data_IF_579970497692
#
_entry.id   IF_579970497692
#
_cell.length_a   1.000
_cell.length_b   1.000
_cell.length_c   1.000
_cell.angle_alpha   90.00
_cell.angle_beta   90.00
_cell.angle_gamma   90.00
#
_symmetry.space_group_name_H-M   'P 1'
#
loop_
_entity.id
_entity.type
_entity.pdbx_description
1 polymer ?
#
# COMPACT_ATOMS: atom_id res chain seq x y z
N UNK A 1 34.39 -1.20 1.23
CA UNK A 1 33.56 -2.41 0.23
C UNK A 1 32.46 -2.51 0.04
N UNK A 2 32.58 -2.78 -1.99
CA UNK A 2 31.81 -2.35 -2.59
C UNK A 2 30.85 -3.71 -1.77
N UNK A 3 29.48 -3.27 -1.27
CA UNK A 3 28.62 -4.15 -0.99
C UNK A 3 28.14 -5.69 -2.31
N UNK A 4 28.13 -6.30 -1.66
CA UNK A 4 28.10 -7.43 -3.23
C UNK A 4 26.30 -7.31 -3.73
N UNK A 5 26.58 -7.41 -5.47
CA UNK A 5 25.04 -7.28 -5.69
C UNK A 5 24.04 -8.09 -5.61
N UNK A 6 23.22 -8.01 -5.05
CA UNK A 6 21.82 -8.93 -4.85
C UNK A 6 21.32 -9.15 -6.06
N UNK A 7 21.15 -8.79 -7.62
CA UNK A 7 20.67 -9.17 -8.15
C UNK A 7 21.46 -8.82 -9.58
N UNK A 8 21.06 -9.98 -10.49
CA UNK A 8 21.97 -9.69 -11.63
C UNK A 8 22.09 -8.17 -12.27
N UNK A 9 23.23 -7.46 -13.07
CA UNK A 9 22.93 -6.51 -13.40
C UNK A 9 21.46 -6.09 -14.61
N UNK A 10 21.50 -6.84 -15.50
CA UNK A 10 20.12 -6.85 -16.22
C UNK A 10 18.86 -7.23 -15.24
N UNK A 11 19.06 -7.66 -14.39
CA UNK A 11 17.60 -8.26 -13.23
C UNK A 11 17.24 -6.53 -12.79
N UNK A 12 18.49 -6.06 -11.94
CA UNK A 12 18.38 -4.54 -11.74
C UNK A 12 18.03 -3.76 -12.17
N UNK A 13 18.69 -4.10 -13.73
CA UNK A 13 18.08 -2.44 -15.12
C UNK A 13 16.80 -2.74 -14.83
N UNK A 14 15.89 -3.50 -15.37
CA UNK A 14 14.61 -4.78 -15.43
C UNK A 14 13.79 -3.99 -14.32
N UNK A 15 14.32 -3.80 -12.87
CA UNK A 15 13.67 -3.56 -11.94
C UNK A 15 13.18 -1.88 -12.06
N UNK A 16 14.52 -1.57 -12.14
CA UNK A 16 14.43 0.05 -12.33
C UNK A 16 13.61 0.29 -13.46
N UNK A 17 14.00 -0.13 -14.78
CA UNK A 17 12.80 0.33 -15.65
C UNK A 17 11.20 -0.07 -15.73
N UNK A 18 10.92 -0.22 -14.67
CA UNK A 18 9.86 -0.98 -14.72
C UNK A 18 9.40 0.06 -13.50
N UNK A 19 10.23 0.56 -13.06
CA UNK A 19 9.90 1.55 -12.01
C UNK A 19 9.60 2.92 -12.27
N UNK A 20 10.33 3.21 -13.42
CA UNK A 20 10.38 4.69 -14.24
C UNK A 20 9.51 4.88 -15.05
N UNK A 21 9.55 3.65 -16.04
CA UNK A 21 8.78 3.76 -17.59
C UNK A 21 7.13 2.92 -17.53
N UNK A 22 6.87 1.96 -16.32
CA UNK A 22 5.75 1.35 -16.41
C UNK A 22 4.73 1.80 -15.23
N UNK A 23 5.45 2.37 -14.05
CA UNK A 23 4.68 2.44 -13.23
C UNK A 23 5.13 4.01 -12.72
N UNK A 24 5.96 5.09 -13.25
CA UNK A 24 5.97 6.75 -13.33
C UNK A 24 5.47 6.80 -14.58
N UNK A 25 5.63 6.32 -15.95
CA UNK A 25 5.85 6.76 -17.08
C UNK A 25 6.32 7.84 -17.29
N UNK A 26 7.72 7.90 -16.56
CA UNK A 26 8.40 9.14 -17.23
C UNK A 26 8.70 9.26 -18.43
N UNK A 27 8.84 10.48 -18.47
CA UNK A 27 9.39 11.10 -19.80
C UNK A 27 10.39 12.44 -20.19
N UNK A 28 10.47 12.60 -21.25
CA UNK A 28 11.69 13.81 -21.89
C UNK A 28 11.62 15.22 -20.86
N UNK A 29 12.04 15.53 -20.11
CA UNK A 29 12.48 17.11 -19.51
C UNK A 29 11.59 16.79 -18.38
N UNK A 30 11.19 15.84 -17.71
CA UNK A 30 10.84 15.56 -16.42
C UNK A 30 11.40 15.73 -15.23
N UNK A 31 11.16 15.95 -13.97
CA UNK A 31 11.65 15.66 -12.72
C UNK A 31 11.29 14.46 -11.99
N UNK A 32 12.59 13.32 -11.64
CA UNK A 32 11.89 12.51 -10.91
C UNK A 32 12.77 12.24 -10.03
N UNK A 33 12.03 12.63 -8.75
CA UNK A 33 12.62 12.00 -7.04
C UNK A 33 12.59 10.70 -6.88
N UNK A 34 13.29 10.37 -6.39
CA UNK A 34 13.85 9.22 -5.41
C UNK A 34 14.23 9.12 -4.12
N UNK A 35 13.35 8.18 -3.75
CA UNK A 35 13.15 8.71 -2.21
C UNK A 35 13.37 7.00 -1.06
N UNK A 36 14.31 7.07 -0.31
CA UNK A 36 14.89 5.37 0.24
C UNK A 36 15.62 5.93 1.45
N UNK A 37 16.24 4.94 2.02
CA UNK A 37 16.90 5.07 3.22
C UNK A 37 18.27 4.53 2.28
N UNK A 38 19.23 4.65 3.06
CA UNK A 38 20.26 4.35 2.83
C UNK A 38 21.09 2.90 1.76
N UNK A 39 20.26 1.67 2.83
CA UNK A 39 20.30 0.81 3.00
C UNK A 39 20.00 1.06 1.42
N UNK A 40 19.10 0.93 0.43
CA UNK A 40 17.91 1.08 -0.71
C UNK A 40 18.85 1.52 -1.72
N UNK A 41 20.46 2.19 -1.71
CA UNK A 41 21.09 2.55 -2.40
C UNK A 41 21.57 1.78 -3.48
N UNK A 42 21.33 0.81 -3.89
CA UNK A 42 22.16 0.04 -5.08
C UNK A 42 20.67 0.26 -6.09
N UNK A 43 19.05 -0.22 -5.40
CA UNK A 43 17.98 0.02 -6.54
C UNK A 43 18.05 2.04 -6.72
N UNK A 44 18.04 2.47 -5.85
CA UNK A 44 17.96 4.17 -6.27
C UNK A 44 18.76 4.56 -7.08
N UNK A 45 20.02 4.00 -7.20
CA UNK A 45 21.18 4.25 -8.17
C UNK A 45 20.70 4.16 -9.17
N UNK A 46 20.18 2.75 -9.81
CA UNK A 46 19.52 2.22 -11.21
C UNK A 46 18.11 2.88 -11.23
N UNK A 47 17.72 3.16 -10.18
CA UNK A 47 16.46 4.11 -10.44
C UNK A 47 16.98 5.62 -11.30
N UNK A 48 17.79 5.95 -10.58
CA UNK A 48 18.37 7.35 -11.07
C UNK A 48 19.15 7.21 -12.69
N UNK A 49 19.82 6.09 -12.68
CA UNK A 49 20.22 5.59 -14.35
C UNK A 49 18.99 5.36 -15.03
N UNK A 50 18.13 5.00 -14.95
CA UNK A 50 16.70 4.41 -15.49
C UNK A 50 16.09 6.07 -15.57
N UNK A 51 16.11 6.58 -14.81
CA UNK A 51 15.76 8.42 -14.77
C UNK A 51 16.22 8.48 -16.28
N UNK A 52 17.83 8.96 -15.90
CA UNK A 52 18.39 10.15 -17.09
C UNK A 52 18.06 9.06 -18.58
N UNK A 53 18.05 7.91 -18.83
CA UNK A 53 17.66 6.93 -19.79
C UNK A 53 16.15 7.15 -20.17
N UNK A 54 15.69 8.01 -19.78
CA UNK A 54 14.09 7.72 -20.03
C UNK A 54 13.96 9.53 -20.00
N UNK A 55 15.12 10.13 -20.20
CA UNK A 55 15.00 11.53 -20.46
C UNK A 55 14.76 12.39 -19.38
N UNK A 56 14.44 11.89 -18.19
CA UNK A 56 14.93 13.16 -17.31
C UNK A 56 15.66 14.17 -17.23
N UNK A 57 14.54 15.52 -17.43
CA UNK A 57 15.52 16.50 -17.00
C UNK A 57 16.44 16.69 -15.46
N UNK A 58 16.43 16.09 -14.52
CA UNK A 58 16.97 16.28 -13.34
C UNK A 58 15.96 14.61 -12.82
N UNK A 59 17.10 14.12 -11.98
CA UNK A 59 16.87 13.18 -11.34
C UNK A 59 17.58 13.29 -9.54
N UNK A 60 16.77 13.65 -8.76
CA UNK A 60 16.89 13.87 -7.72
C UNK A 60 16.86 12.91 -6.56
N UNK A 61 18.02 12.56 -5.48
CA UNK A 61 17.90 11.38 -4.67
C UNK A 61 17.95 11.34 -3.44
N UNK A 62 17.25 11.19 -2.55
CA UNK A 62 17.08 11.43 -1.47
C UNK A 62 16.93 10.52 -0.61
N UNK A 63 18.60 10.41 0.69
CA UNK A 63 18.26 9.69 1.45
C UNK A 63 17.64 9.38 2.71
N UNK A 64 16.37 9.08 3.51
CA UNK A 64 16.43 8.87 4.84
C UNK A 64 17.12 8.21 5.79
N UNK A 65 16.74 8.43 7.23
CA UNK A 65 17.85 7.50 8.42
C UNK A 65 16.56 7.11 9.44
N UNK A 66 16.20 6.55 9.75
CA UNK A 66 15.10 6.36 10.45
C UNK A 66 15.65 6.44 11.94
N UNK A 67 17.24 6.42 12.07
CA UNK A 67 17.71 7.03 13.42
C UNK A 67 18.18 8.58 13.75
N UNK A 68 17.85 9.30 12.65
CA UNK A 68 17.99 10.37 12.82
C UNK A 68 16.32 11.05 13.38
N UNK A 69 15.66 10.24 13.15
CA UNK A 69 14.02 10.70 13.16
C UNK A 69 14.12 10.15 15.23
N UNK A 70 14.68 9.17 15.35
CA UNK A 70 14.86 8.99 16.29
C UNK A 70 15.52 9.97 17.47
N UNK A 71 16.88 10.44 16.89
CA UNK A 71 17.23 11.35 17.99
C UNK A 71 16.10 12.81 17.69
N UNK A 72 15.62 13.36 16.57
CA UNK A 72 14.81 14.44 17.33
C UNK A 72 13.48 14.07 18.06
N UNK A 73 13.54 12.29 18.28
CA UNK A 73 11.86 12.48 19.00
C UNK A 73 12.78 11.81 20.45
N UNK A 74 14.31 11.99 20.60
CA UNK A 74 15.11 11.49 22.14
C UNK A 74 14.94 13.64 22.28
N UNK A 75 15.82 14.11 21.21
CA UNK A 75 16.69 14.99 22.12
C UNK A 75 15.78 16.58 21.04
N UNK A 76 14.78 16.36 20.10
CA UNK A 76 14.05 17.53 19.46
C UNK A 76 13.29 18.52 21.07
N UNK A 77 13.47 19.74 20.15
CA UNK A 77 12.50 20.45 21.68
C UNK A 77 11.05 19.59 21.09
N UNK A 78 9.65 20.01 21.95
CA UNK A 78 8.57 19.59 21.51
C UNK A 78 7.88 20.30 20.60
N UNK A 79 8.40 21.74 20.96
CA UNK A 79 7.18 22.98 19.33
C UNK A 79 7.67 23.09 17.93
N UNK A 80 8.89 21.86 17.88
CA UNK A 80 9.88 21.19 16.56
C UNK A 80 9.41 19.88 16.03
N UNK A 81 9.03 19.24 17.30
CA UNK A 81 7.92 17.85 16.44
C UNK A 81 7.12 18.14 15.52
N UNK A 82 7.44 17.59 14.56
CA UNK A 82 6.65 17.20 13.29
C UNK A 82 6.51 18.76 12.54
N UNK A 83 7.53 19.48 12.80
CA UNK A 83 7.69 20.27 12.20
C UNK A 83 8.01 20.15 10.60
N UNK A 84 7.48 20.32 9.25
CA UNK A 84 8.25 20.55 8.27
C UNK A 84 9.16 21.73 7.75
N UNK A 85 10.32 21.92 7.28
CA UNK A 85 10.98 22.84 7.05
C UNK A 85 10.22 23.94 5.60
N UNK A 86 10.34 25.47 5.46
CA UNK A 86 9.90 25.92 4.15
C UNK A 86 10.22 24.87 2.91
N UNK A 87 11.32 25.01 2.77
CA UNK A 87 11.57 23.90 1.51
C UNK A 87 11.84 22.85 1.18
N UNK A 88 10.86 21.83 2.45
CA UNK A 88 10.47 20.88 2.43
C UNK A 88 9.38 20.72 1.93
N UNK A 89 8.31 21.86 2.63
CA UNK A 89 6.89 21.50 2.31
C UNK A 89 7.61 22.53 0.56
N UNK A 90 7.96 23.46 0.13
CA UNK A 90 8.14 24.05 -0.97
C UNK A 90 8.03 22.39 -2.18
N UNK A 91 9.29 22.02 -2.29
CA UNK A 91 9.37 20.76 -2.72
C UNK A 91 7.77 19.34 -2.25
N UNK A 92 7.38 19.44 -1.88
CA UNK A 92 6.20 18.96 -1.82
C UNK A 92 4.88 19.17 -2.55
N UNK A 93 4.97 20.32 -2.93
CA UNK A 93 4.16 21.34 -3.69
C UNK A 93 4.60 21.12 -5.26
N UNK A 94 6.11 20.84 -5.32
CA UNK A 94 6.63 20.58 -6.57
C UNK A 94 5.81 19.19 -7.11
N UNK A 95 6.05 18.43 -6.46
CA UNK A 95 5.84 17.11 -6.58
C UNK A 95 4.49 17.11 -7.10
N UNK A 96 3.58 17.56 -6.52
CA UNK A 96 2.04 17.70 -7.36
C UNK A 96 1.71 18.36 -8.91
N UNK A 97 2.64 18.46 -9.19
CA UNK A 97 2.76 19.37 -11.09
C UNK A 97 3.07 18.04 -11.97
N UNK A 98 2.62 18.60 -13.25
CA UNK A 98 2.36 17.12 -13.96
C UNK A 98 3.71 16.96 -14.72
N UNK A 99 4.89 17.73 -14.32
CA UNK A 99 6.22 17.68 -15.09
C UNK A 99 7.01 16.95 -13.69
N UNK A 100 6.58 16.83 -12.49
CA UNK A 100 7.06 15.81 -11.52
C UNK A 100 6.78 14.03 -11.64
N UNK A 101 7.67 13.15 -10.96
CA UNK A 101 7.60 11.90 -10.30
C UNK A 101 8.24 11.79 -9.60
N UNK A 102 7.92 10.09 -8.50
CA UNK A 102 8.56 10.07 -7.09
C UNK A 102 8.57 8.47 -7.40
N UNK A 103 9.41 7.90 -6.76
CA UNK A 103 9.43 6.55 -6.44
C UNK A 103 10.46 6.72 -5.39
N UNK A 104 9.28 6.20 -4.42
CA UNK A 104 9.58 5.95 -3.21
C UNK A 104 10.04 4.34 -2.64
N UNK A 105 11.07 4.01 -2.37
CA UNK A 105 12.07 2.72 -2.08
C UNK A 105 11.26 2.39 -0.75
N UNK A 106 10.96 1.60 -0.51
CA UNK A 106 10.27 0.21 0.81
C UNK A 106 11.25 -0.21 1.07
N UNK A 107 11.32 -0.49 2.54
CA UNK A 107 12.69 -1.76 3.27
C UNK A 107 12.80 -0.66 4.48
N UNK A 108 12.18 -1.50 5.46
CA UNK A 108 13.07 -1.11 7.01
C UNK A 108 14.00 -1.64 7.38
N UNK A 109 15.06 -0.63 7.13
CA UNK A 109 16.66 -0.60 7.75
C UNK A 109 17.14 -0.85 9.44
N UNK A 110 16.37 -0.31 10.19
CA UNK A 110 16.06 -0.08 11.95
C UNK A 110 14.94 -0.17 12.28
N UNK A 111 14.81 -1.34 12.89
CA UNK A 111 13.78 -2.18 13.74
C UNK A 111 13.85 -1.66 14.72
N UNK A 112 12.58 -1.66 15.64
CA UNK A 112 12.84 -1.32 16.64
C UNK A 112 12.96 0.38 17.33
N UNK A 113 13.35 1.33 16.27
CA UNK A 113 13.97 2.71 16.27
C UNK A 113 13.02 4.15 17.15
N UNK A 114 11.95 3.37 17.03
CA UNK A 114 10.96 3.90 18.08
C UNK A 114 11.10 3.21 19.59
N UNK A 115 11.70 2.24 19.74
CA UNK A 115 11.32 1.70 21.18
C UNK A 115 12.27 2.87 22.35
N UNK A 116 11.57 2.91 23.26
CA UNK A 116 11.56 3.58 24.86
C UNK A 116 11.52 4.85 24.14
N UNK A 117 11.09 5.55 23.26
CA UNK A 117 10.80 6.75 23.05
C UNK A 117 9.06 6.69 23.49
N UNK A 118 8.96 7.93 24.15
CA UNK A 118 7.50 8.79 24.53
C UNK A 118 6.58 8.48 23.45
N UNK A 119 5.16 7.40 23.87
CA UNK A 119 4.28 8.08 23.03
C UNK A 119 4.00 8.75 22.57
N UNK A 120 3.48 9.62 23.39
CA UNK A 120 3.11 10.94 23.41
C UNK A 120 4.13 12.04 22.46
N UNK A 121 4.99 11.62 22.56
CA UNK A 121 6.38 12.34 21.43
C UNK A 121 5.97 11.64 19.59
N UNK A 122 6.15 10.59 19.86
CA UNK A 122 5.74 9.76 18.74
C UNK A 122 4.25 10.11 18.15
N UNK A 123 3.22 10.33 18.96
CA UNK A 123 2.04 10.82 18.63
C UNK A 123 1.95 12.15 17.84
N UNK A 124 2.70 13.09 18.69
CA UNK A 124 2.59 14.49 18.37
C UNK A 124 3.63 14.71 17.07
N UNK A 125 4.56 13.86 16.69
CA UNK A 125 5.36 14.27 15.62
C UNK A 125 4.68 13.56 14.39
N UNK A 126 4.15 12.51 14.35
CA UNK A 126 2.99 12.01 13.52
C UNK A 126 1.65 13.02 13.00
N UNK A 127 1.51 13.24 14.21
CA UNK A 127 -0.34 13.78 13.82
C UNK A 127 0.34 16.05 13.54
N UNK A 128 1.45 16.44 13.84
CA UNK A 128 1.49 17.23 12.97
C UNK A 128 2.36 17.26 11.88
N UNK A 129 2.72 16.47 11.45
CA UNK A 129 3.30 16.30 10.44
C UNK A 129 1.85 15.76 9.27
N UNK A 130 1.68 15.00 9.60
CA UNK A 130 0.17 14.73 8.86
C UNK A 130 -0.03 15.51 8.18
N UNK A 131 -0.73 17.14 9.90
CA UNK A 131 -1.47 18.34 9.52
C UNK A 131 -0.81 18.79 8.69
N UNK A 132 0.09 18.74 8.12
CA UNK A 132 1.06 19.83 7.40
C UNK A 132 1.08 19.47 6.18
N UNK A 133 1.23 17.92 6.36
CA UNK A 133 1.17 17.39 4.58
C UNK A 133 0.07 16.65 3.88
N UNK A 134 -1.15 17.46 4.16
CA UNK A 134 -2.98 17.18 4.09
C UNK A 134 -2.78 17.02 2.81
N UNK A 135 -2.44 18.39 2.30
CA UNK A 135 -2.51 18.59 0.88
C UNK A 135 -1.22 17.71 -0.22
N UNK A 136 -0.18 17.22 0.36
CA UNK A 136 0.02 16.71 -0.62
C UNK A 136 -0.19 15.00 -0.47
N UNK A 137 -0.40 14.53 0.49
CA UNK A 137 -1.40 13.71 0.62
C UNK A 137 -2.31 12.99 -0.16
N UNK A 138 -3.03 14.49 -0.32
CA UNK A 138 -4.99 13.75 -0.83
C UNK A 138 -4.58 14.08 -1.95
N UNK A 139 -3.23 14.81 -2.62
CA UNK A 139 -2.71 15.00 -4.02
C UNK A 139 -2.87 13.38 -4.19
N UNK A 140 -1.40 12.60 -3.88
CA UNK A 140 -1.08 11.62 -4.12
C UNK A 140 -2.64 10.46 -3.96
N UNK A 141 -3.28 10.72 -2.85
CA UNK A 141 -4.53 9.19 -2.70
C UNK A 141 -5.65 9.52 -3.87
N UNK A 142 -5.41 11.31 -4.65
CA UNK A 142 -6.36 11.72 -5.65
C UNK A 142 -5.33 11.44 -6.91
N UNK A 143 -4.18 10.71 -7.15
CA UNK A 143 -3.67 10.78 -8.60
C UNK A 143 -2.92 11.90 -9.35
N UNK A 144 -3.29 13.05 -8.03
CA UNK A 144 -2.93 14.40 -8.49
C UNK A 144 -0.95 14.76 -8.50
N UNK A 145 -0.55 14.04 -7.68
CA UNK A 145 1.01 13.85 -7.68
C UNK A 145 0.96 12.16 -8.18
N UNK A 146 2.40 12.29 -9.38
CA UNK A 146 3.03 10.70 -9.46
C UNK A 146 3.76 10.01 -8.83
N UNK A 147 3.45 8.76 -8.16
CA UNK A 147 4.28 8.32 -7.52
C UNK A 147 4.07 6.39 -7.73
N UNK A 148 4.63 6.46 -7.17
CA UNK A 148 5.59 4.41 -7.13
C UNK A 148 5.91 3.97 -5.89
N UNK A 149 5.57 3.36 -5.09
CA UNK A 149 6.17 2.81 -3.87
C UNK A 149 6.87 1.07 -4.53
N UNK A 150 8.13 1.00 -4.48
CA UNK A 150 8.45 -0.62 -4.87
C UNK A 150 9.82 -0.39 -3.33
N UNK A 151 9.51 -2.05 -3.42
CA UNK A 151 10.29 -2.74 -2.76
C UNK A 151 12.23 -2.90 -2.87
N UNK A 152 12.68 -2.78 -1.74
CA UNK A 152 14.23 -3.35 -1.93
C UNK A 152 14.41 -3.98 -0.39
N UNK A 153 15.17 -4.89 -0.27
CA UNK A 153 15.37 -5.74 0.98
C UNK A 153 16.69 -4.94 1.35
N UNK A 154 16.20 -4.92 2.97
CA UNK A 154 17.18 -4.68 3.66
C UNK A 154 18.11 -5.70 4.79
N UNK A 155 18.83 -6.15 5.27
CA UNK A 155 19.61 -7.11 6.41
C UNK A 155 18.01 -7.39 7.25
N UNK A 156 17.91 -6.71 7.98
CA UNK A 156 16.48 -7.19 9.01
C UNK A 156 15.69 -7.53 8.53
N UNK A 157 14.93 -7.18 7.65
CA UNK A 157 14.07 -7.50 6.52
C UNK A 157 13.86 -9.30 5.68
N UNK A 158 15.20 -8.79 5.30
CA UNK A 158 15.35 -10.55 4.71
C UNK A 158 15.63 -11.53 6.08
N UNK A 159 16.32 -10.73 7.01
CA UNK A 159 16.35 -12.04 8.10
C UNK A 159 14.92 -12.19 8.99
N UNK A 160 14.01 -11.54 9.03
CA UNK A 160 12.85 -11.73 9.57
C UNK A 160 11.91 -13.10 8.22
N UNK A 161 11.78 -12.44 7.06
CA UNK A 161 11.33 -13.33 6.26
C UNK A 161 11.51 -14.80 5.75
N UNK A 162 13.30 -15.07 6.26
CA UNK A 162 14.48 -15.97 5.66
C UNK A 162 14.90 -16.48 7.21
N UNK A 163 14.67 -16.67 8.15
CA UNK A 163 15.42 -16.68 9.39
C UNK A 163 16.38 -17.55 9.31
N UNK A 164 16.72 -18.71 8.27
CA UNK A 164 17.26 -19.80 8.15
C UNK A 164 18.86 -19.50 7.02
N UNK A 165 18.77 -18.64 6.67
CA UNK A 165 19.74 -17.94 5.41
C UNK A 165 20.45 -16.94 5.89
N UNK A 166 21.86 -17.23 5.39
CA UNK A 166 22.90 -15.92 5.53
C UNK A 166 22.53 -14.75 5.09
N UNK A 167 22.82 -13.43 5.86
CA UNK A 167 21.99 -12.15 5.47
C UNK A 167 22.37 -11.95 3.92
N UNK A 168 23.52 -12.29 3.42
CA UNK A 168 23.17 -12.05 1.47
C UNK A 168 22.65 -12.99 1.12
N UNK A 169 22.58 -14.08 1.50
CA UNK A 169 21.60 -14.68 0.45
C UNK A 169 20.22 -14.73 1.01
N UNK A 170 19.43 -14.45 1.90
CA UNK A 170 18.21 -13.80 2.72
C UNK A 170 17.95 -12.71 2.15
N UNK A 171 18.82 -12.10 1.79
CA UNK A 171 18.48 -10.05 0.86
C UNK A 171 18.19 -11.04 -0.87
N UNK A 172 19.28 -11.65 -1.00
CA UNK A 172 18.81 -12.16 -2.83
C UNK A 172 17.62 -12.61 -2.89
N UNK A 173 17.43 -13.95 -2.10
CA UNK A 173 16.10 -14.28 -2.03
C UNK A 173 14.83 -13.26 -2.01
N UNK A 174 15.04 -12.40 -1.60
CA UNK A 174 14.06 -11.50 -1.02
C UNK A 174 14.03 -10.42 -2.18
N UNK A 175 14.98 -10.09 -2.86
CA UNK A 175 15.37 -9.57 -4.07
C UNK A 175 14.42 -10.15 -5.40
N UNK A 176 14.55 -11.52 -5.68
CA UNK A 176 14.28 -11.96 -6.37
C UNK A 176 12.86 -12.41 -6.20
N UNK A 177 12.41 -12.40 -5.03
CA UNK A 177 10.86 -12.35 -4.62
C UNK A 177 10.34 -11.39 -5.40
N UNK A 178 10.71 -9.90 -5.11
CA UNK A 178 10.38 -8.84 -5.43
C UNK A 178 9.64 -8.90 -6.65
N UNK A 179 11.04 -9.29 -7.83
CA UNK A 179 11.24 -9.51 -9.37
C UNK A 179 10.08 -10.51 -9.84
N UNK A 180 9.45 -11.78 -8.87
CA UNK A 180 8.95 -12.18 -8.94
C UNK A 180 7.35 -11.82 -9.08
N UNK A 181 6.91 -11.27 -8.28
CA UNK A 181 5.78 -10.43 -7.98
C UNK A 181 5.74 -9.28 -9.12
N UNK A 182 6.61 -8.37 -8.85
CA UNK A 182 6.37 -7.71 -10.04
C UNK A 182 5.98 -8.38 -11.64
N UNK A 183 6.59 -9.60 -11.66
CA UNK A 183 6.15 -10.06 -13.18
C UNK A 183 7.63 -9.76 -13.80
N UNK A 184 9.06 -9.77 -13.50
CA UNK A 184 10.15 -9.36 -13.74
C UNK A 184 10.93 -10.29 -14.09
N UNK A 185 10.41 -11.30 -14.03
CA UNK A 185 11.56 -12.79 -14.05
C UNK A 185 11.77 -13.20 -15.85
N UNK A 186 12.93 -13.58 -15.91
CA UNK A 186 12.61 -14.09 -17.89
C UNK A 186 11.11 -15.10 -18.05
N UNK A 187 10.70 -15.97 -17.37
CA UNK A 187 9.71 -16.51 -17.61
C UNK A 187 8.35 -15.47 -17.48
N UNK A 188 8.44 -14.78 -17.60
CA UNK A 188 7.46 -13.02 -17.70
C UNK A 188 7.56 -12.37 -18.72
N UNK A 189 8.64 -12.86 -19.74
CA UNK A 189 8.88 -11.72 -21.11
C UNK A 189 9.65 -10.96 -20.71
N UNK A 190 10.09 -10.09 -21.96
CA UNK A 190 10.69 -9.52 -21.92
C UNK A 190 10.69 -8.16 -21.69
N UNK A 191 11.82 -6.98 -20.82
CA UNK A 191 11.76 -5.92 -19.93
C UNK A 191 10.56 -6.23 -19.05
N UNK A 192 9.91 -4.85 -19.56
CA UNK A 192 8.73 -4.70 -18.12
C UNK A 192 7.30 -5.04 -18.66
N UNK A 193 7.18 -5.77 -19.67
CA UNK A 193 6.12 -6.86 -20.28
C UNK A 193 4.76 -7.21 -19.46
N UNK A 194 5.67 -8.46 -18.36
CA UNK A 194 4.99 -8.93 -17.93
C UNK A 194 4.61 -7.85 -16.68
N UNK A 195 4.73 -6.65 -16.12
CA UNK A 195 4.28 -6.32 -14.87
C UNK A 195 3.49 -5.25 -15.90
N UNK A 196 3.24 -4.64 -16.91
CA UNK A 196 2.38 -3.88 -17.67
C UNK A 196 1.43 -4.42 -18.10
N UNK A 197 1.31 -5.98 -18.37
CA UNK A 197 0.43 -6.92 -18.93
C UNK A 197 -0.57 -7.28 -17.32
N UNK A 198 0.29 -7.43 -16.30
CA UNK A 198 -0.40 -7.34 -15.19
C UNK A 198 -1.04 -6.48 -14.74
N UNK A 199 -0.62 -5.12 -14.33
CA UNK A 199 -1.26 -4.22 -13.85
C UNK A 199 -2.41 -3.73 -14.92
N UNK A 200 -2.23 -3.75 -16.53
CA UNK A 200 -3.91 -3.68 -16.94
C UNK A 200 -4.66 -4.54 -17.35
N UNK A 201 -4.41 -5.80 -16.53
CA UNK A 201 -5.15 -6.65 -16.15
C UNK A 201 -5.96 -6.44 -15.06
N UNK A 202 -5.55 -5.84 -13.98
CA UNK A 202 -5.91 -5.64 -12.67
C UNK A 202 -6.66 -4.24 -12.93
N UNK A 203 -6.25 -3.14 -13.95
CA UNK A 203 -7.47 -2.20 -14.52
C UNK A 203 -8.56 -2.27 -14.85
N UNK A 204 -8.41 -3.52 -16.06
CA UNK A 204 -9.94 -3.90 -16.83
C UNK A 204 -10.59 -4.80 -15.54
N UNK A 205 -10.04 -5.48 -14.97
CA UNK A 205 -11.32 -6.13 -13.93
C UNK A 205 -11.93 -4.71 -12.90
N UNK A 206 -11.37 -3.82 -12.46
CA UNK A 206 -11.34 -2.83 -12.40
C UNK A 206 -12.77 -1.98 -12.77
N UNK A 207 -12.42 -1.71 -13.92
CA UNK A 207 -13.38 -0.92 -15.29
C UNK A 207 -14.26 -2.33 -14.87
N UNK A 208 -14.45 -3.59 -15.41
CA UNK A 208 -15.75 -4.49 -15.18
C UNK A 208 -16.20 -4.44 -14.04
N UNK A 209 -15.57 -4.34 -12.65
CA UNK A 209 -16.35 -4.32 -12.02
C UNK A 209 -17.27 -3.09 -11.30
N UNK A 210 -16.65 -1.91 -12.19
CA UNK A 210 -17.38 -0.87 -12.11
C UNK A 210 -18.39 -0.64 -12.81
N UNK A 211 -18.76 -1.36 -14.17
CA UNK A 211 -19.73 -1.60 -15.04
C UNK A 211 -21.01 -2.64 -14.36
N UNK A 212 -20.92 -2.96 -13.67
CA UNK A 212 -21.43 -4.55 -12.93
C UNK A 212 -22.49 -3.44 -11.61
N UNK A 213 -21.96 -1.93 -11.54
CA UNK A 213 -22.70 -1.17 -10.74
C UNK A 213 -23.53 -1.78 -9.14
N UNK A 214 -22.44 -2.18 -8.67
CA UNK A 214 -22.84 -2.95 -7.76
C UNK A 214 -22.96 -1.59 -6.32
N UNK A 215 -23.75 -2.21 -5.41
CA UNK A 215 -24.42 -1.50 -4.30
C UNK A 215 -23.56 -1.65 -3.27
N UNK A 216 -23.21 -2.90 -3.06
CA UNK A 216 -23.00 -3.64 -1.89
C UNK A 216 -22.25 -5.08 -2.42
N UNK A 217 -21.65 -5.34 -1.28
CA UNK A 217 -20.53 -6.84 -1.57
C UNK A 217 -21.42 -7.51 0.06
N UNK A 218 -21.02 -9.05 0.06
CA UNK A 218 -20.95 -9.84 1.11
C UNK A 218 -20.40 -10.62 0.75
N UNK A 219 -18.86 -10.86 1.90
CA UNK A 219 -17.77 -11.35 1.97
C UNK A 219 -17.82 -12.82 2.72
N UNK A 220 -17.91 -13.56 2.57
CA UNK A 220 -18.02 -14.94 3.57
C UNK A 220 -16.10 -16.14 3.54
N UNK A 221 -16.04 -16.50 4.42
CA UNK A 221 -14.78 -17.06 4.40
C UNK A 221 -14.52 -17.66 6.06
N UNK A 222 -13.48 -18.39 6.47
CA UNK A 222 -13.10 -18.56 7.15
C UNK A 222 -13.25 -17.57 9.14
N UNK A 223 -14.17 -17.51 9.52
CA UNK A 223 -14.56 -16.64 10.83
C UNK A 223 -15.01 -15.08 10.34
N UNK A 224 -14.90 -15.01 8.63
CA UNK A 224 -15.46 -13.71 8.01
C UNK A 224 -17.02 -14.15 7.49
N UNK A 225 -17.70 -13.14 7.62
CA UNK A 225 -19.31 -13.02 7.27
C UNK A 225 -19.51 -11.22 7.64
N UNK A 226 -19.41 -10.49 6.25
CA UNK A 226 -19.29 -9.55 6.38
C UNK A 226 -20.15 -9.19 5.01
N UNK A 227 -21.20 -8.00 5.43
CA UNK A 227 -22.18 -7.17 4.07
C UNK A 227 -21.65 -6.18 5.10
N UNK A 228 -21.67 -5.56 3.82
CA UNK A 228 -21.56 -3.55 3.57
C UNK A 228 -22.17 -3.29 1.79
N UNK A 229 -22.17 -1.85 2.24
CA UNK A 229 -22.35 -1.17 1.09
C UNK A 229 -21.49 -0.24 0.24
N UNK A 230 -21.19 -0.17 -0.94
CA UNK A 230 -20.15 0.63 -1.65
C UNK A 230 -21.31 1.92 -1.51
N UNK A 231 -19.88 3.18 -1.53
CA UNK A 231 -20.08 4.39 -1.92
C UNK A 231 -21.05 4.46 -2.91
N UNK A 232 -22.52 5.27 -2.96
CA UNK A 232 -23.00 5.52 -4.04
C UNK A 232 -21.95 6.35 -5.32
N UNK A 233 -22.15 5.21 -6.67
CA UNK A 233 -21.56 5.70 -8.23
C UNK A 233 -19.77 5.83 -7.44
N UNK A 234 -19.41 4.45 -6.69
CA UNK A 234 -17.99 4.17 -6.54
C UNK A 234 -17.73 3.66 -7.95
N UNK A 235 -16.22 3.71 -8.24
CA UNK A 235 -15.46 2.49 -9.26
C UNK A 235 -14.78 2.28 -8.38
N UNK A 236 -14.33 0.71 -9.12
CA UNK A 236 -12.98 -0.02 -8.75
C UNK A 236 -11.80 0.63 -9.76
N UNK A 237 -10.73 0.76 -8.83
CA UNK A 237 -9.58 1.19 -8.90
C UNK A 237 -8.38 -0.18 -8.93
N UNK A 238 -7.39 -0.41 -9.96
CA UNK A 238 -6.58 -1.28 -9.14
C UNK A 238 -5.54 -1.71 -10.57
N UNK A 239 -4.08 -1.76 -10.01
CA UNK A 239 -3.30 -2.09 -10.77
C UNK A 239 -2.71 -0.50 -12.14
N UNK A 240 -3.18 -0.10 -12.90
CA UNK A 240 -2.24 1.13 -13.69
C UNK A 240 -3.70 1.72 -13.76
N UNK A 241 -3.40 2.67 -12.95
CA UNK A 241 -4.42 4.49 -12.92
C UNK A 241 -4.07 5.23 -13.76
N UNK A 242 -4.66 6.24 -14.57
CA UNK A 242 -5.00 7.24 -14.82
C UNK A 242 -4.61 8.71 -14.47
N UNK A 243 -3.74 9.77 -14.37
CA UNK A 243 -3.65 10.59 -13.70
C UNK A 243 -4.61 11.82 -13.94
N UNK A 244 -5.02 12.72 -13.67
CA UNK A 244 -5.67 14.48 -13.91
C UNK A 244 -5.22 14.61 -15.37
N UNK A 245 -3.54 14.27 -15.56
CA UNK A 245 -3.03 14.57 -17.15
C UNK A 245 -2.89 13.83 -18.20
N UNK A 246 -3.46 12.77 -17.98
CA UNK A 246 -3.62 11.23 -18.82
C UNK A 246 -2.32 10.63 -19.16
N UNK A 247 -1.37 10.97 -18.22
CA UNK A 247 -0.43 9.99 -17.49
C UNK A 247 -0.74 8.71 -16.72
N UNK A 248 -0.44 7.51 -17.28
CA UNK A 248 -0.44 6.37 -16.38
C UNK A 248 0.49 5.75 -15.79
N UNK A 249 0.44 5.49 -14.50
CA UNK A 249 0.83 4.92 -13.42
C UNK A 249 0.44 4.01 -12.65
N UNK A 250 1.21 2.76 -11.98
CA UNK A 250 1.09 1.66 -11.13
C UNK A 250 1.45 2.46 -9.72
N UNK A 251 1.02 2.91 -8.80
CA UNK A 251 1.19 3.16 -7.14
C UNK A 251 1.93 2.52 -6.18
N UNK A 252 1.47 1.34 -6.46
CA UNK A 252 2.34 -0.12 -5.95
C UNK A 252 3.08 -0.76 -6.41
N UNK A 253 3.91 -1.13 -6.27
CA UNK A 253 5.12 -2.20 -6.73
C UNK A 253 5.40 -3.57 -5.99
N UNK A 254 5.06 -4.47 -5.60
CA UNK A 254 4.26 -5.27 -6.43
C UNK A 254 2.79 -4.63 -6.42
N UNK A 255 1.70 -4.93 -7.21
CA UNK A 255 -0.09 -4.88 -6.43
C UNK A 255 -0.14 -6.25 -7.41
N UNK A 256 -1.84 -6.67 -6.37
CA UNK A 256 -2.29 -8.09 -7.37
C UNK A 256 -3.96 -7.06 -7.30
N UNK A 257 -4.08 -5.77 -6.26
CA UNK A 257 -5.46 -5.97 -5.98
C UNK A 257 -6.31 -4.80 -7.13
N UNK A 258 -7.69 -5.48 -6.69
CA UNK A 258 -8.75 -4.44 -7.34
C UNK A 258 -9.58 -3.98 -6.59
N UNK A 259 -9.61 -2.59 -6.06
CA UNK A 259 -10.60 -2.01 -4.79
C UNK A 259 -11.61 -0.59 -4.79
N UNK A 260 -12.16 -0.84 -3.63
CA UNK A 260 -12.88 0.36 -3.66
C UNK A 260 -13.65 0.86 -2.00
N UNK A 261 -14.25 1.76 -2.26
CA UNK A 261 -14.53 2.54 -1.16
C UNK A 261 -15.98 1.79 -0.46
N UNK A 262 -16.07 1.39 0.60
CA UNK A 262 -17.45 0.98 1.67
C UNK A 262 -17.96 2.45 1.92
N UNK A 263 -19.19 2.62 1.93
CA UNK A 263 -19.80 3.05 2.81
C UNK A 263 -19.71 3.27 4.71
N UNK A 264 -18.93 4.16 4.78
CA UNK A 264 -18.32 4.14 6.25
C UNK A 264 -19.35 4.02 7.36
N UNK A 265 -21.03 4.17 7.22
CA UNK A 265 -21.78 3.66 7.58
C UNK A 265 -22.69 2.74 7.77
N UNK A 266 -22.03 1.60 7.03
CA UNK A 266 -22.85 0.38 6.18
C UNK A 266 -22.66 -0.79 5.90
N UNK A 267 -21.44 -1.37 6.75
CA UNK A 267 -20.91 -2.43 7.76
C UNK A 267 -21.33 -3.37 8.70
N UNK A 268 -21.94 -4.47 8.38
CA UNK A 268 -22.40 -5.23 9.56
C UNK A 268 -21.73 -6.53 9.37
N UNK A 269 -21.57 -6.96 10.72
CA UNK A 269 -20.91 -8.49 10.78
C UNK A 269 -19.82 -8.71 11.17
N UNK A 270 -19.21 -9.84 10.87
CA UNK A 270 -17.62 -10.17 11.47
C UNK A 270 -16.81 -10.45 10.24
N UNK A 271 -15.47 -10.43 11.13
CA UNK A 271 -14.20 -10.68 10.26
C UNK A 271 -13.29 -11.43 11.40
N UNK A 272 -12.82 -12.11 10.61
CA UNK A 272 -11.19 -12.66 11.15
C UNK A 272 -10.05 -12.40 10.13
N UNK A 273 -8.90 -11.76 10.15
CA UNK A 273 -7.50 -12.25 9.77
C UNK A 273 -6.97 -13.55 9.44
N UNK A 274 -7.37 -13.20 8.19
CA UNK A 274 -6.48 -14.97 7.69
C UNK A 274 -4.80 -14.71 7.39
N UNK A 275 -4.46 -13.80 7.80
CA UNK A 275 -2.87 -13.56 7.38
C UNK A 275 -2.24 -12.72 9.19
N UNK A 276 -1.19 -12.65 9.92
CA UNK A 276 -0.99 -11.75 10.71
C UNK A 276 -0.23 -10.61 10.28
N UNK A 277 -0.90 -9.69 10.90
CA UNK A 277 -0.84 -7.91 10.43
C UNK A 277 1.00 -7.76 11.16
N UNK A 278 1.11 -6.85 10.25
CA UNK A 278 2.90 -6.70 10.43
C UNK A 278 2.15 -5.14 10.51
N UNK A 279 3.05 -4.35 11.70
CA UNK A 279 1.90 -3.08 11.72
C UNK A 279 3.18 -2.66 12.80
N UNK A 280 3.77 -1.23 12.63
CA UNK A 280 4.66 -0.49 13.17
C UNK A 280 5.37 -1.11 14.24
N UNK A 281 6.58 -2.26 13.27
CA UNK A 281 7.50 -3.22 14.26
C UNK A 281 6.62 -4.50 15.40
N UNK A 282 5.47 -4.31 14.95
CA UNK A 282 4.40 -5.38 16.03
C UNK A 282 4.06 -6.52 14.34
N UNK A 283 4.29 -7.84 15.08
CA UNK A 283 3.41 -8.44 14.29
C UNK A 283 2.09 -9.07 15.27
N UNK A 284 0.86 -8.74 14.75
CA UNK A 284 -0.12 -8.91 15.19
C UNK A 284 -0.88 -10.55 15.06
N UNK A 285 -0.97 -11.61 15.51
CA UNK A 285 -1.83 -12.34 15.56
C UNK A 285 -3.58 -12.88 15.40
N UNK A 286 -4.25 -13.10 15.16
CA UNK A 286 -5.66 -13.70 15.31
C UNK A 286 -6.65 -12.28 15.49
N UNK A 287 -6.14 -11.08 14.44
CA UNK A 287 -7.21 -10.49 14.70
C UNK A 287 -8.74 -10.29 14.64
N UNK A 288 -9.26 -10.05 15.66
CA UNK A 288 -11.08 -10.36 14.61
C UNK A 288 -11.45 -9.17 15.04
N UNK A 289 -12.76 -8.84 14.34
CA UNK A 289 -13.80 -7.98 15.05
C UNK A 289 -15.69 -8.32 14.17
N UNK A 290 -16.53 -6.79 14.81
CA UNK A 290 -17.55 -7.33 14.42
C UNK A 290 -17.82 -5.84 14.18
N UNK A 291 -18.61 -5.72 13.27
CA UNK A 291 -18.95 -4.54 12.50
C UNK A 291 -20.98 -4.57 13.05
N UNK A 292 -21.19 -3.03 13.62
CA UNK A 292 -22.72 -2.80 13.46
C UNK A 292 -22.87 -1.38 13.20
N UNK A 293 -23.52 -0.91 12.28
CA UNK A 293 -24.15 -0.10 11.74
C UNK A 293 -23.25 0.74 11.00
N UNK A 294 -22.16 -0.04 10.56
CA UNK A 294 -21.00 0.42 9.96
C UNK A 294 -19.61 0.79 10.58
N UNK A 295 -20.11 0.55 12.50
CA UNK A 295 -18.81 1.15 13.47
C UNK A 295 -18.12 -0.26 13.82
N UNK A 296 -16.72 -0.68 14.07
CA UNK A 296 -16.25 -1.18 14.63
C UNK A 296 -16.83 -1.39 16.09
N UNK A 297 -17.39 -2.67 17.09
CA UNK A 297 -18.11 -2.22 17.73
C UNK A 297 -17.34 -3.83 18.52
N UNK A 298 -16.31 -4.28 18.63
CA UNK A 298 -15.71 -5.55 19.07
C UNK A 298 -14.32 -5.46 18.13
N UNK A 299 -13.43 -5.77 19.44
CA UNK A 299 -11.92 -6.37 18.17
C UNK A 299 -11.55 -7.01 19.27
N UNK A 300 -10.49 -7.79 18.72
CA UNK A 300 -9.85 -8.99 19.74
C UNK A 300 -8.71 -9.22 19.03
N UNK A 301 -7.74 -9.91 19.36
CA UNK A 301 -6.55 -10.56 19.00
C UNK A 301 -6.19 -11.47 20.00
N UNK A 302 -5.23 -12.39 19.45
CA UNK A 302 -4.46 -13.78 19.80
C UNK A 302 -3.96 -12.77 21.63
N UNK A 303 -3.24 -11.59 21.82
CA UNK A 303 -2.50 -11.01 22.76
C UNK A 303 -3.24 -9.96 23.45
N UNK A 304 -4.18 -9.50 24.05
CA UNK A 304 -4.93 -8.43 24.54
C UNK A 304 -3.99 -7.13 24.16
N UNK A 305 -2.88 -7.29 24.53
CA UNK A 305 -1.96 -5.83 24.22
C UNK A 305 -1.47 -5.46 23.10
N UNK A 306 -2.15 -6.60 22.09
CA UNK A 306 -2.00 -6.35 20.47
C UNK A 306 -3.66 -5.50 20.06
N UNK A 307 -4.17 -6.45 20.67
CA UNK A 307 -5.83 -5.93 20.83
C UNK A 307 -6.05 -4.05 20.88
N UNK A 308 -5.20 -3.95 22.11
CA UNK A 308 -5.44 -2.54 22.61
C UNK A 308 -4.38 -1.36 21.90
N UNK A 309 -3.01 -2.07 21.29
CA UNK A 309 -2.29 -1.26 20.44
C UNK A 309 -3.10 -1.07 18.70
N UNK A 310 -3.75 -2.05 18.10
CA UNK A 310 -4.77 -1.62 17.07
C UNK A 310 -5.85 -0.72 17.76
N UNK A 311 -6.60 -0.73 18.53
CA UNK A 311 -7.44 -0.05 19.19
C UNK A 311 -7.01 1.13 19.40
N UNK A 312 -5.84 1.36 19.79
CA UNK A 312 -5.27 3.13 19.90
C UNK A 312 -4.93 3.69 18.96
N UNK A 313 -4.60 2.96 18.15
CA UNK A 313 -4.17 3.49 16.34
C UNK A 313 -5.46 4.04 15.77
N UNK A 314 -6.26 2.95 15.73
CA UNK A 314 -7.70 3.91 14.59
C UNK A 314 -8.71 4.57 15.83
N UNK A 315 -7.90 4.48 16.92
CA UNK A 315 -8.89 5.47 18.18
C UNK A 315 -8.59 6.92 17.90
N UNK A 316 -7.24 6.99 17.67
CA UNK A 316 -6.19 8.28 17.28
C UNK A 316 -6.77 9.37 16.41
N UNK A 317 -7.82 8.64 15.41
CA UNK A 317 -8.35 9.43 14.09
C UNK A 317 -9.47 10.65 15.05
N UNK A 318 -9.10 11.99 14.87
CA UNK A 318 -9.68 12.80 15.70
C UNK A 318 -11.37 13.27 15.25
N UNK A 319 -11.36 12.10 13.86
CA UNK A 319 -12.81 12.52 13.20
C UNK A 319 -13.64 11.83 14.08
N UNK A 320 -13.13 10.65 15.07
CA UNK A 320 -14.01 9.43 15.42
C UNK A 320 -14.05 8.36 14.56
N UNK A 321 -13.69 8.45 13.22
CA UNK A 321 -13.97 8.04 11.59
C UNK A 321 -13.04 6.40 11.50
N UNK A 322 -12.03 6.30 12.78
CA UNK A 322 -11.00 5.62 12.51
C UNK A 322 -11.84 4.27 12.77
N UNK A 323 -12.81 3.79 13.53
CA UNK A 323 -13.63 2.51 13.42
C UNK A 323 -14.14 2.61 12.80
N UNK A 324 -14.30 2.46 11.06
CA UNK A 324 -15.05 2.73 9.99
C UNK A 324 -14.62 2.35 9.35
N UNK A 325 -15.01 1.62 7.99
CA UNK A 325 -14.12 1.31 7.30
C UNK A 325 -13.60 2.55 6.00
N UNK A 326 -12.74 2.20 5.24
CA UNK A 326 -12.47 3.42 4.24
C UNK A 326 -11.93 2.07 2.76
N UNK A 327 -11.67 0.88 2.93
CA UNK A 327 -11.14 -0.20 1.79
C UNK A 327 -12.16 -1.20 2.21
N UNK A 328 -12.37 -1.59 0.84
CA UNK A 328 -12.32 -3.30 0.75
C UNK A 328 -11.64 -3.00 -0.95
N UNK A 329 -10.38 -4.29 -1.06
CA UNK A 329 -9.92 -4.84 -2.00
C UNK A 329 -10.18 -6.23 -1.93
N UNK A 330 -9.78 -6.59 -3.28
CA UNK A 330 -10.45 -8.05 -3.66
C UNK A 330 -8.84 -8.62 -4.43
N UNK A 331 -8.31 -9.40 -3.84
CA UNK A 331 -7.34 -10.65 -4.11
C UNK A 331 -7.83 -11.93 -4.21
N UNK A 332 -6.91 -12.48 -5.37
CA UNK A 332 -7.46 -13.72 -5.63
C UNK A 332 -6.59 -14.37 -5.43
N UNK A 333 -6.79 -15.72 -4.63
CA UNK A 333 -5.89 -17.13 -4.51
C UNK A 333 -4.83 -17.40 -5.07
N UNK A 334 -5.35 -16.57 -6.73
CA UNK A 334 -3.43 -16.80 -7.55
C UNK A 334 -2.52 -15.45 -7.49
N UNK A 335 -2.54 -14.60 -6.61
CA UNK A 335 -1.35 -14.09 -6.06
C UNK A 335 -0.02 -14.40 -5.80
N UNK A 336 1.00 -14.16 -6.32
CA UNK A 336 2.07 -14.64 -6.51
C UNK A 336 2.47 -14.38 -5.13
N UNK A 337 2.39 -13.29 -4.46
CA UNK A 337 2.65 -13.34 -3.19
C UNK A 337 2.11 -13.90 -1.77
N UNK A 338 0.26 -14.30 -2.20
CA UNK A 338 -0.39 -15.41 -1.67
C UNK A 338 0.20 -16.58 -1.62
N UNK A 339 0.58 -16.97 -2.81
CA UNK A 339 0.83 -18.28 -2.78
C UNK A 339 2.42 -18.84 -2.65
N UNK A 340 2.70 -17.87 -2.13
CA UNK A 340 4.22 -17.78 -1.42
C UNK A 340 4.33 -18.50 -0.15
N UNK A 341 3.13 -18.41 0.47
CA UNK A 341 2.61 -18.91 1.87
C UNK A 341 3.90 -18.74 3.19
N UNK A 342 4.20 -17.10 2.60
CA UNK A 342 4.96 -16.27 3.55
C UNK A 342 3.92 -14.86 4.13
N UNK A 343 4.34 -14.53 5.16
CA UNK A 343 4.42 -13.29 5.63
C UNK A 343 5.63 -12.48 5.32
N UNK A 344 5.63 -11.57 4.98
CA UNK A 344 6.68 -10.53 4.23
C UNK A 344 7.25 -9.30 5.53
N UNK A 345 6.07 -9.24 6.56
CA UNK A 345 6.37 -8.31 7.59
C UNK A 345 6.12 -6.62 7.11
N UNK A 346 5.34 -6.72 5.83
CA UNK A 346 5.75 -5.39 5.27
C UNK A 346 4.38 -5.42 4.57
N UNK A 347 3.45 -4.17 5.48
CA UNK A 347 2.01 -4.07 4.27
C UNK A 347 2.02 -3.91 2.76
N UNK A 348 2.76 -3.16 2.23
CA UNK A 348 3.23 -3.33 0.96
C UNK A 348 2.84 -4.93 -0.17
N UNK A 349 3.44 -5.56 0.84
CA UNK A 349 3.61 -6.99 0.32
C UNK A 349 2.37 -7.68 0.84
N UNK A 350 2.12 -8.10 2.32
CA UNK A 350 0.76 -8.92 3.11
C UNK A 350 -0.34 -8.63 2.47
N UNK A 351 -0.77 -6.85 2.31
CA UNK A 351 -1.83 -6.63 1.75
C UNK A 351 -2.13 -7.21 0.41
N UNK A 352 -1.18 -7.23 0.08
CA UNK A 352 -1.59 -7.61 -1.66
C UNK A 352 -1.10 -9.13 -1.84
N UNK A 353 -1.02 -9.76 -0.42
CA UNK A 353 -1.53 -12.12 -0.39
C UNK A 353 -2.79 -12.29 -0.13
N UNK A 354 -3.35 -11.44 0.00
CA UNK A 354 -4.81 -12.31 0.00
C UNK A 354 -6.01 -10.55 0.09
N UNK A 355 -7.24 -10.68 -0.49
CA UNK A 355 -8.16 -9.45 -0.25
C UNK A 355 -8.44 -9.40 1.16
N UNK A 356 -8.69 -7.92 1.44
CA UNK A 356 -8.47 -7.23 2.53
C UNK A 356 -9.55 -5.82 2.83
N UNK A 357 -9.81 -5.56 3.59
CA UNK A 357 -10.30 -4.57 4.29
C UNK A 357 -9.26 -3.31 5.16
N UNK A 358 -9.60 -2.11 5.02
CA UNK A 358 -9.14 -1.16 5.26
C UNK A 358 -9.80 -0.28 6.45
N UNK A 359 -9.48 -0.47 7.88
CA UNK A 359 -9.72 0.47 8.85
C UNK A 359 -9.61 2.02 8.30
N UNK A 360 -10.23 3.21 8.57
CA UNK A 360 -10.40 4.80 8.41
C UNK A 360 -10.36 5.39 6.94
N UNK A 361 -9.13 5.93 6.53
CA UNK A 361 -9.50 6.82 5.53
C UNK A 361 -10.28 5.77 3.93
N UNK A 362 -11.00 6.43 3.34
CA UNK A 362 -11.25 5.78 2.18
C UNK A 362 -10.82 6.33 1.02
N UNK A 363 -10.73 6.06 -0.22
CA UNK A 363 -9.69 6.68 -1.45
C UNK A 363 -10.47 7.65 -2.16
N UNK A 364 -10.45 8.69 -2.31
CA UNK A 364 -11.14 10.07 -3.47
C UNK A 364 -11.42 9.78 -4.85
N UNK A 365 -10.35 9.01 -5.20
CA UNK A 365 -10.30 8.36 -6.73
C UNK A 365 -11.37 7.17 -6.86
N UNK A 366 -11.34 6.11 -6.14
CA UNK A 366 -12.86 5.06 -6.23
C UNK A 366 -14.09 6.19 -6.16
N UNK A 367 -14.53 7.28 -7.13
CA UNK A 367 -15.62 7.87 -6.98
C UNK A 367 -16.07 8.61 -8.39
N UNK A 368 -16.82 8.04 -9.33
CA UNK A 368 -17.15 8.99 -10.60
C UNK A 368 -18.23 10.01 -10.12
N UNK A 369 -19.08 10.18 -8.83
CA UNK A 369 -19.44 11.51 -8.79
C UNK A 369 -18.87 12.16 -7.35
N UNK A 370 -19.20 13.57 -7.51
CA UNK A 370 -18.93 13.98 -6.19
C UNK A 370 -20.51 14.99 -5.78
N UNK A 371 -20.62 15.29 -5.07
CA UNK A 371 -19.77 14.91 -3.55
C UNK A 371 -19.62 13.19 -3.64
N UNK A 372 -18.62 12.83 -2.44
CA UNK A 372 -18.81 11.77 -1.43
C UNK A 372 -19.39 11.00 -0.67
N UNK A 373 -20.91 10.85 -0.62
CA UNK A 373 -21.49 10.94 0.75
C UNK A 373 -21.66 9.49 1.21
N UNK A 374 -20.85 9.19 2.02
CA UNK A 374 -20.17 8.08 2.20
C UNK A 374 -19.04 7.58 2.47
N UNK A 375 -18.63 8.58 1.62
CA UNK A 375 -16.73 8.09 2.02
C UNK A 375 -16.23 8.12 3.25
N UNK A 376 -15.16 7.51 3.95
CA UNK A 376 -14.59 7.85 5.16
C UNK A 376 -13.59 8.83 5.06
N UNK A 377 -13.43 9.50 6.10
CA UNK A 377 -12.99 10.55 5.63
C UNK A 377 -11.45 10.30 7.44
N UNK A 378 -11.33 9.64 7.49
CA UNK A 378 -10.29 9.29 8.61
C UNK A 378 -8.81 10.03 8.92
N UNK A 379 -8.53 10.02 9.16
CA UNK A 379 -6.76 10.44 9.70
C UNK A 379 -6.07 9.08 9.10
N UNK A 380 -6.80 8.08 9.83
CA UNK A 380 -5.67 6.96 9.82
C UNK A 380 -5.96 5.84 8.93
N UNK A 381 -5.27 4.90 8.38
CA UNK A 381 -5.74 4.07 7.02
C UNK A 381 -5.02 2.57 8.21
N UNK A 382 -5.82 1.35 8.21
CA UNK A 382 -5.08 0.09 8.12
C UNK A 382 -5.35 -1.19 7.65
N UNK A 383 -5.01 -1.82 6.63
CA UNK A 383 -4.99 -2.78 6.16
C UNK A 383 -5.16 -4.10 6.72
N UNK A 384 -6.27 -4.98 6.77
CA UNK A 384 -5.93 -6.04 7.17
C UNK A 384 -6.65 -7.21 6.38
N UNK A 385 -5.86 -8.35 6.40
CA UNK A 385 -6.15 -9.41 5.54
C UNK A 385 -6.93 -10.85 5.82
N UNK A 386 -8.38 -10.75 5.22
CA UNK A 386 -9.28 -11.65 5.91
C UNK A 386 -9.93 -12.41 4.16
N UNK A 387 -8.86 -12.65 3.19
CA UNK A 387 -8.95 -13.21 1.71
C UNK A 387 -8.13 -14.69 2.59
N UNK A 388 -8.45 -15.20 1.33
CA UNK A 388 -8.13 -17.08 1.21
C UNK A 388 -8.06 -17.95 -0.37
N UNK A 389 -8.33 -18.99 0.29
CA UNK A 389 -8.85 -20.34 -0.72
C UNK A 389 -10.02 -20.17 -0.65
N UNK A 390 -10.33 -19.68 0.71
CA UNK A 390 -12.04 -20.23 0.85
C UNK A 390 -12.59 -18.71 0.84
N UNK A 391 -12.45 -17.70 0.49
CA UNK A 391 -12.92 -16.50 0.20
C UNK A 391 -14.25 -16.54 -0.80
N UNK A 392 -15.41 -16.47 -0.81
CA UNK A 392 -16.34 -15.81 -1.40
C UNK A 392 -16.79 -14.70 -1.79
N UNK A 393 -16.83 -14.02 -2.74
CA UNK A 393 -17.37 -12.59 -2.62
C UNK A 393 -18.50 -12.03 -3.42
N UNK A 394 -20.01 -11.87 -2.96
CA UNK A 394 -20.91 -12.03 -3.74
C UNK A 394 -21.46 -10.28 -3.86
N UNK A 395 -21.46 -10.06 -5.32
CA UNK A 395 -21.52 -8.20 -5.50
C UNK A 395 -23.23 -8.36 -5.34
N UNK A 396 -23.91 -7.15 -5.25
CA UNK A 396 -25.14 -6.73 -4.84
C UNK A 396 -25.56 -6.02 -5.85
N UNK A 397 -26.40 -5.85 -7.13
CA UNK A 397 -26.28 -4.56 -7.80
C UNK A 397 -27.80 -3.80 -7.50
N UNK A 398 -28.05 -2.92 -7.78
CA UNK A 398 -28.67 -1.62 -7.16
C UNK A 398 -30.43 -2.43 -7.66
N UNK A 399 -30.28 -3.33 -8.72
CA UNK A 399 -31.48 -4.31 -8.46
C UNK A 399 -32.11 -5.40 -7.76
N UNK A 400 -30.63 -5.33 -6.93
CA UNK A 400 -30.99 -6.87 -5.54
C UNK A 400 -30.24 -8.24 -6.32
N UNK A 401 -29.97 -8.24 -7.35
CA UNK A 401 -29.59 -9.34 -8.13
C UNK A 401 -28.01 -9.87 -7.76
N UNK A 402 -27.41 -10.52 -7.40
CA UNK A 402 -26.11 -11.33 -6.74
C UNK A 402 -25.28 -11.64 -7.72
N UNK A 403 -24.12 -11.24 -7.39
CA UNK A 403 -23.23 -11.32 -9.17
C UNK A 403 -22.25 -12.61 -8.13
N UNK A 404 -21.83 -13.51 -8.47
CA UNK A 404 -20.49 -13.77 -8.16
C UNK A 404 -19.17 -13.09 -8.85
N UNK A 405 -18.70 -12.23 -7.28
CA UNK A 405 -17.38 -11.80 -7.69
C UNK A 405 -15.91 -13.15 -7.55
N UNK A 406 -15.84 -13.55 -6.41
CA UNK A 406 -15.18 -14.66 -5.70
C UNK A 406 -15.33 -15.68 -5.46
N UNK A 407 -15.39 -17.15 -6.42
CA UNK A 407 -15.86 -18.22 -5.80
C UNK A 407 -14.93 -18.90 -5.43
N UNK A 408 -14.41 -19.84 -4.48
CA UNK A 408 -13.66 -20.89 -4.16
C UNK A 408 -12.10 -19.94 -4.05
N UNK A 409 -12.02 -19.06 -3.91
CA UNK A 409 -11.12 -17.55 -3.90
C UNK A 409 -11.09 -17.30 -5.00
N UNK A 410 -11.12 -17.54 -6.41
CA UNK A 410 -10.90 -16.98 -7.48
C UNK A 410 -11.45 -16.06 -8.16
N UNK A 411 -11.28 -15.40 -8.97
CA UNK A 411 -12.03 -14.48 -9.55
C UNK A 411 -13.27 -15.31 -10.35
N UNK A 412 -14.47 -14.91 -10.29
CA UNK A 412 -15.68 -15.85 -10.81
C UNK A 412 -16.20 -14.58 -11.94
N UNK A 413 -15.65 -13.50 -11.77
CA UNK A 413 -15.81 -12.70 -13.10
C UNK A 413 -15.34 -12.63 -14.13
N UNK A 414 -14.99 -13.42 -15.49
CA UNK A 414 -14.61 -13.29 -16.84
C UNK A 414 -14.53 -11.81 -17.60
#
# INVERSE_FOLDING_TARGET
MQDEPLLEPHELRRYADAIVKASLGVTVGETLVVQGEHAHRELMVAVADAGYRAGAHIVEVTYGDPLVLRARLEHGRDDALGVITPWSARRMRELTKPSAARAVIAGESEPGYLDGIPPKRIATELSRFAKQTTTFQRASLDLRARWTGAAWPTDHWAAQVYPKLSPLEGKRRLARDFLSFCRLTDADGAGSSGWLKHVRALARRGAKLTRLELTGLELRGPGTDLRLRLVPGTRWLGGQEETPWGVKIAPNMPTEETFTSPHAAATEGTFTCTFPLSFQGRLIDGLRGEFRGGRLVRLAAARPTDRDFVAAYIDSDPSGNGRRLGEVALVDATSRIGQSGRTYFHTLLDENAAAHIAFGSGFGGTRLKKPARGLNRAAVHLDVMIGGPDLEVIGITAKGKRVPVIAEGLWAIS
#
